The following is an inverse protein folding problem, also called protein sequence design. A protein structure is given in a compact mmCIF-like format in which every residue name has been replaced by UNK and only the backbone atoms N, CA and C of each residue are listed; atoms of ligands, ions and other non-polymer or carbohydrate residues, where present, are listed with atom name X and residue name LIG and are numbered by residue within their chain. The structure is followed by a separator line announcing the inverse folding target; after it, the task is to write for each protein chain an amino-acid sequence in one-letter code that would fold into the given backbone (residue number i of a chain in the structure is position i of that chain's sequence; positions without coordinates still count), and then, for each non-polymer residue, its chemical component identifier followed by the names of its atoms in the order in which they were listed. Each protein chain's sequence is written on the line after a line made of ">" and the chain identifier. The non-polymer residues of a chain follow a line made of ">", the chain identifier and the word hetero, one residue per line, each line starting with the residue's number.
data_IF_225018851658
#
_entry.id   IF_225018851658
#
_cell.length_a   1.000
_cell.length_b   1.000
_cell.length_c   1.000
_cell.angle_alpha   90.00
_cell.angle_beta   90.00
_cell.angle_gamma   90.00
#
_symmetry.space_group_name_H-M   'P 1'
#
loop_
_entity.id
_entity.type
_entity.pdbx_description
1 polymer ?
#
# COMPACT_ATOMS: atom_id res chain seq x y z
N UNK A 1 13.15 -45.38 47.52
CA UNK A 1 13.92 -44.15 46.85
C UNK A 1 14.63 -43.62 48.52
N UNK A 2 15.39 -43.22 48.48
CA UNK A 2 16.06 -42.84 49.47
C UNK A 2 15.82 -41.17 49.28
N UNK A 3 15.97 -40.23 50.50
CA UNK A 3 15.69 -39.14 50.57
C UNK A 3 15.63 -38.02 49.69
N UNK A 4 17.35 -38.11 49.12
CA UNK A 4 18.05 -37.53 47.74
C UNK A 4 17.20 -37.73 46.46
N UNK A 5 16.73 -39.12 46.04
CA UNK A 5 15.47 -39.29 45.23
C UNK A 5 14.60 -38.29 45.13
N UNK A 6 13.32 -38.09 46.21
CA UNK A 6 12.75 -37.25 46.39
C UNK A 6 13.03 -35.59 45.74
N UNK A 7 14.16 -35.23 46.58
CA UNK A 7 14.60 -33.88 46.17
C UNK A 7 15.09 -33.95 44.34
N UNK A 8 15.64 -34.85 44.25
CA UNK A 8 15.86 -34.59 42.64
C UNK A 8 14.64 -35.01 41.82
N UNK A 9 14.05 -35.24 41.84
CA UNK A 9 12.34 -35.43 41.16
C UNK A 9 11.69 -34.46 41.61
N UNK A 10 11.73 -33.50 42.74
CA UNK A 10 11.20 -32.22 42.76
C UNK A 10 11.44 -31.26 42.09
N UNK A 11 12.89 -31.33 41.99
CA UNK A 11 13.91 -30.31 41.13
C UNK A 11 13.51 -30.51 39.61
N UNK A 12 13.66 -31.67 39.55
CA UNK A 12 13.08 -31.74 38.16
C UNK A 12 11.67 -31.67 37.78
N UNK A 13 10.71 -31.34 38.48
CA UNK A 13 9.18 -31.35 38.26
C UNK A 13 9.04 -29.35 38.37
N UNK A 14 10.15 -28.62 38.88
CA UNK A 14 10.27 -27.65 39.31
C UNK A 14 10.57 -26.70 37.37
N UNK A 15 11.32 -27.43 37.68
CA UNK A 15 12.72 -26.95 36.05
C UNK A 15 11.49 -27.24 34.75
N UNK A 16 10.57 -28.02 35.14
CA UNK A 16 9.81 -28.40 33.91
C UNK A 16 8.49 -27.17 33.80
N UNK A 17 8.44 -27.09 34.90
CA UNK A 17 7.03 -26.22 34.93
C UNK A 17 7.57 -25.02 35.09
N UNK A 18 8.69 -24.59 35.20
CA UNK A 18 9.45 -23.54 34.40
C UNK A 18 9.60 -23.08 33.77
N UNK A 19 9.93 -24.33 32.60
CA UNK A 19 10.43 -24.66 31.44
C UNK A 19 9.12 -24.28 30.14
N UNK A 20 7.61 -25.35 30.64
CA UNK A 20 6.61 -24.88 30.11
C UNK A 20 6.03 -23.59 30.55
N UNK A 21 6.45 -22.55 31.55
CA UNK A 21 6.20 -21.56 31.96
C UNK A 21 6.11 -20.49 31.19
N UNK A 22 7.42 -20.66 30.35
CA UNK A 22 8.85 -20.11 29.75
C UNK A 22 8.68 -19.86 28.07
N UNK A 23 7.81 -21.47 27.99
CA UNK A 23 7.66 -21.37 26.81
C UNK A 23 5.94 -21.01 26.03
N UNK A 24 4.99 -21.16 27.00
CA UNK A 24 3.57 -20.51 27.16
C UNK A 24 3.52 -19.40 26.38
N UNK A 25 4.10 -18.35 26.43
CA UNK A 25 4.10 -17.17 25.54
C UNK A 25 4.67 -17.44 23.84
N UNK A 26 5.24 -18.50 24.07
CA UNK A 26 5.60 -18.43 22.41
C UNK A 26 4.83 -20.18 21.87
N UNK A 27 3.39 -19.95 22.21
CA UNK A 27 2.55 -21.36 21.70
C UNK A 27 1.51 -20.81 21.63
N UNK A 28 0.87 -20.83 20.28
CA UNK A 28 1.38 -21.67 18.89
C UNK A 28 2.85 -21.06 18.24
N UNK A 29 3.66 -21.89 18.03
CA UNK A 29 5.04 -20.90 17.65
C UNK A 29 4.42 -20.80 16.23
N UNK A 30 3.22 -21.29 15.47
CA UNK A 30 3.28 -20.50 13.88
C UNK A 30 3.45 -19.01 14.03
N UNK A 31 2.51 -18.53 15.04
CA UNK A 31 2.15 -17.22 14.87
C UNK A 31 3.17 -16.44 15.92
N UNK A 32 4.60 -16.73 15.89
CA UNK A 32 5.89 -16.34 17.03
C UNK A 32 6.96 -16.49 16.03
N UNK A 33 7.65 -17.35 14.93
CA UNK A 33 8.44 -17.64 14.22
C UNK A 33 7.73 -16.95 12.95
N UNK A 34 8.43 -15.82 11.88
CA UNK A 34 8.43 -15.62 10.72
C UNK A 34 9.03 -16.58 9.88
N UNK A 35 7.77 -16.98 9.53
CA UNK A 35 8.07 -18.43 8.31
C UNK A 35 8.77 -17.31 6.74
N UNK A 36 9.25 -17.88 6.08
CA UNK A 36 9.71 -17.80 4.79
C UNK A 36 8.86 -18.29 3.55
N UNK A 37 8.78 -17.73 2.56
CA UNK A 37 8.69 -18.81 1.22
C UNK A 37 8.46 -20.10 0.79
N UNK A 38 9.66 -20.57 1.05
CA UNK A 38 9.96 -22.41 1.76
C UNK A 38 8.98 -22.68 2.26
N UNK A 39 8.83 -22.48 3.52
CA UNK A 39 7.83 -22.59 4.62
C UNK A 39 6.16 -22.59 4.31
N UNK A 40 5.90 -21.14 4.13
CA UNK A 40 4.24 -20.64 4.40
C UNK A 40 3.82 -20.81 3.30
N UNK A 41 4.78 -20.82 1.99
CA UNK A 41 4.07 -20.99 0.65
C UNK A 41 3.90 -19.32 0.38
N UNK A 42 3.37 -18.93 -0.81
CA UNK A 42 3.15 -16.93 -1.32
C UNK A 42 3.10 -17.39 -2.35
N UNK A 43 3.49 -15.62 -2.91
CA UNK A 43 3.36 -15.32 -4.30
C UNK A 43 4.43 -15.00 -4.83
N UNK A 44 4.99 -15.17 -6.01
CA UNK A 44 6.55 -14.48 -6.36
C UNK A 44 5.90 -13.81 -7.59
N UNK A 45 6.55 -12.63 -7.76
CA UNK A 45 6.21 -12.09 -8.80
C UNK A 45 7.49 -10.92 -9.74
N UNK A 46 6.94 -11.02 -10.75
CA UNK A 46 8.36 -10.47 -11.74
C UNK A 46 7.60 -9.23 -12.81
N UNK A 47 8.30 -8.30 -12.21
CA UNK A 47 7.51 -6.97 -12.73
C UNK A 47 8.86 -6.19 -13.61
N UNK A 48 8.48 -5.46 -14.68
CA UNK A 48 9.11 -4.97 -15.36
C UNK A 48 8.74 -3.33 -15.36
N UNK A 49 10.26 -2.68 -15.75
CA UNK A 49 9.58 -1.51 -15.70
C UNK A 49 9.83 -0.56 -16.94
N UNK A 50 8.47 -0.49 -17.64
CA UNK A 50 8.19 0.35 -18.73
C UNK A 50 9.20 1.51 -18.95
N UNK A 51 9.51 1.81 -20.07
CA UNK A 51 9.95 3.19 -20.89
C UNK A 51 11.36 3.38 -20.38
N UNK A 52 12.16 1.94 -20.10
CA UNK A 52 13.30 2.04 -19.87
C UNK A 52 14.83 2.26 -21.10
N UNK A 53 14.20 2.27 -22.49
CA UNK A 53 15.43 1.76 -23.30
C UNK A 53 15.69 2.67 -24.19
N UNK A 54 15.75 3.69 -23.70
CA UNK A 54 16.14 5.25 -24.11
C UNK A 54 16.94 5.96 -22.97
N UNK A 55 16.85 5.06 -22.06
CA UNK A 55 18.31 5.54 -20.53
C UNK A 55 19.47 4.87 -20.64
N UNK A 56 20.67 5.86 -20.18
CA UNK A 56 21.14 5.27 -19.84
C UNK A 56 21.41 4.14 -18.75
N UNK A 57 22.42 2.74 -19.07
CA UNK A 57 22.58 1.94 -17.29
C UNK A 57 22.57 2.53 -16.32
N UNK A 58 23.07 3.43 -15.61
CA UNK A 58 22.92 4.08 -14.69
C UNK A 58 21.70 4.53 -13.85
N UNK A 59 21.39 5.82 -15.12
CA UNK A 59 19.42 5.55 -15.16
C UNK A 59 18.99 4.99 -14.68
N UNK A 60 18.76 3.79 -15.80
CA UNK A 60 17.72 2.77 -14.72
C UNK A 60 17.84 2.01 -13.90
N UNK A 61 18.97 2.18 -13.92
CA UNK A 61 19.59 1.49 -11.99
C UNK A 61 18.83 2.49 -10.76
N UNK A 62 18.93 3.76 -11.27
CA UNK A 62 18.53 4.73 -10.11
C UNK A 62 17.06 4.51 -10.33
N UNK A 63 15.99 4.40 -11.55
CA UNK A 63 14.86 4.27 -11.74
C UNK A 63 14.51 2.92 -10.60
N UNK A 64 15.11 1.87 -11.29
CA UNK A 64 14.73 0.16 -10.46
C UNK A 64 14.55 0.87 -9.02
N UNK A 65 15.41 1.39 -8.16
CA UNK A 65 16.26 1.57 -6.91
C UNK A 65 14.73 2.18 -6.21
N UNK A 66 14.48 2.85 -6.90
CA UNK A 66 13.62 4.15 -6.45
C UNK A 66 11.59 3.29 -6.69
N UNK A 67 12.12 2.47 -7.30
CA UNK A 67 10.54 1.64 -7.57
C UNK A 67 10.85 0.61 -6.18
N UNK A 68 12.09 -0.07 -5.99
CA UNK A 68 11.92 -0.84 -5.14
C UNK A 68 11.71 0.04 -3.63
N UNK A 69 12.23 0.75 -3.48
CA UNK A 69 12.47 1.87 -2.30
C UNK A 69 10.77 2.01 -2.20
N UNK A 70 9.91 2.62 -2.92
CA UNK A 70 8.32 2.60 -3.21
C UNK A 70 7.31 1.61 -3.02
N UNK A 71 7.83 0.38 -3.42
CA UNK A 71 7.04 -0.67 -3.23
C UNK A 71 7.63 -1.44 -1.83
N UNK A 72 8.75 -1.47 -1.44
CA UNK A 72 9.11 -0.86 0.09
C UNK A 72 7.84 -0.78 0.77
N UNK A 73 7.83 0.55 0.74
CA UNK A 73 7.18 1.40 1.45
C UNK A 73 5.44 0.86 1.57
N UNK A 74 5.03 0.79 0.40
CA UNK A 74 3.71 0.21 0.71
C UNK A 74 3.62 -0.79 1.23
N UNK A 75 4.15 -1.93 1.36
CA UNK A 75 3.95 -3.25 1.28
C UNK A 75 4.62 -2.85 3.18
N UNK A 76 5.58 -2.17 3.59
CA UNK A 76 5.63 -1.90 5.49
C UNK A 76 3.91 -1.28 5.69
N UNK A 77 3.58 0.05 4.86
CA UNK A 77 2.34 0.44 5.20
C UNK A 77 0.96 -0.31 5.61
N UNK A 78 1.07 -1.53 4.24
CA UNK A 78 0.05 -2.03 4.26
C UNK A 78 0.00 -3.34 5.32
N UNK A 79 1.60 -3.62 6.27
CA UNK A 79 1.56 -4.43 6.88
C UNK A 79 1.45 -6.10 6.64
N UNK A 80 2.47 -6.06 5.56
CA UNK A 80 3.33 -7.17 4.72
C UNK A 80 4.22 -7.81 5.64
N UNK A 81 4.18 -9.04 6.06
CA UNK A 81 5.38 -9.19 7.03
C UNK A 81 5.94 -9.96 5.68
N UNK A 82 7.47 -9.71 5.98
CA UNK A 82 8.68 -10.37 5.14
C UNK A 82 8.84 -10.83 3.69
N UNK A 83 8.45 -9.60 3.16
CA UNK A 83 8.14 -9.85 1.59
C UNK A 83 9.46 -9.00 1.90
N UNK A 84 10.11 -9.54 0.20
CA UNK A 84 11.45 -9.58 -0.35
C UNK A 84 11.31 -9.00 -1.63
N UNK A 85 11.93 -7.50 -1.80
CA UNK A 85 11.71 -7.02 -2.86
C UNK A 85 13.02 -6.68 -3.57
N UNK A 86 13.66 -7.01 -4.33
CA UNK A 86 14.57 -6.78 -4.88
C UNK A 86 15.06 -6.58 -6.77
N UNK A 87 16.07 -6.21 -7.02
CA UNK A 87 16.42 -5.82 -8.60
C UNK A 87 16.32 -7.38 -9.06
N UNK A 88 16.16 -7.48 -10.46
CA UNK A 88 16.64 -8.32 -11.18
C UNK A 88 16.83 -8.31 -12.25
N UNK A 89 18.02 -8.21 -12.87
CA UNK A 89 18.87 -7.39 -13.88
C UNK A 89 18.55 -5.81 -14.25
N UNK A 90 18.27 -5.12 -14.82
CA UNK A 90 18.49 -3.99 -15.57
C UNK A 90 17.06 -3.13 -15.32
N UNK A 91 16.29 -4.05 -15.74
CA UNK A 91 14.73 -3.46 -15.61
C UNK A 91 13.78 -3.86 -15.41
N UNK A 92 13.71 -5.45 -14.28
CA UNK A 92 13.40 -6.24 -13.29
C UNK A 92 12.97 -6.04 -12.10
N UNK A 93 11.80 -6.21 -11.47
CA UNK A 93 12.01 -6.31 -10.09
C UNK A 93 11.07 -7.74 -9.77
N UNK A 94 12.12 -8.22 -8.13
CA UNK A 94 11.27 -9.40 -8.31
C UNK A 94 10.74 -9.41 -6.73
N UNK A 95 9.70 -9.46 -6.60
CA UNK A 95 8.60 -9.49 -5.51
C UNK A 95 8.46 -10.82 -4.87
N UNK A 96 8.53 -11.33 -3.86
CA UNK A 96 8.31 -12.25 -3.37
C UNK A 96 7.72 -12.09 -1.87
N UNK A 97 6.37 -12.37 -2.02
CA UNK A 97 5.27 -12.07 -0.73
C UNK A 97 4.90 -13.55 0.06
N UNK A 98 5.90 -13.35 1.24
CA UNK A 98 5.21 -15.27 1.84
C UNK A 98 3.58 -14.77 2.60
N UNK A 99 3.02 -15.96 2.46
CA UNK A 99 1.76 -16.20 3.13
C UNK A 99 0.83 -15.76 2.70
N UNK A 100 0.78 -14.93 1.16
CA UNK A 100 -0.23 -14.61 0.09
C UNK A 100 -1.09 -15.55 -0.42
N UNK A 101 -2.29 -16.11 -0.23
CA UNK A 101 -2.76 -16.74 -0.76
C UNK A 101 -3.50 -16.46 -2.12
N UNK A 102 -3.70 -14.81 -2.34
CA UNK A 102 -4.62 -14.21 -3.45
C UNK A 102 -3.41 -13.77 -3.97
N UNK A 103 -2.77 -13.82 -5.41
CA UNK A 103 -1.55 -12.88 -6.36
C UNK A 103 -2.80 -12.13 -6.42
N UNK A 104 -3.48 -11.67 -6.96
CA UNK A 104 -4.81 -10.33 -7.31
C UNK A 104 -4.33 -9.59 -6.34
N UNK A 105 -4.66 -10.06 -5.09
CA UNK A 105 -4.45 -8.60 -4.07
C UNK A 105 -3.12 -8.04 -3.69
N UNK A 106 -1.94 -9.23 -4.16
CA UNK A 106 -0.28 -8.80 -4.06
C UNK A 106 -0.23 -7.79 -5.61
N UNK A 107 -1.14 -8.06 -6.37
CA UNK A 107 -0.90 -7.47 -7.55
C UNK A 107 -1.38 -5.99 -7.85
N UNK A 108 -2.78 -5.93 -7.38
CA UNK A 108 -3.01 -4.69 -6.92
C UNK A 108 -2.67 -3.62 -5.86
N UNK A 109 -1.77 -4.09 -4.87
CA UNK A 109 -0.47 -3.38 -4.19
C UNK A 109 0.34 -3.50 -4.63
N UNK A 110 0.93 -3.98 -5.62
CA UNK A 110 2.53 -3.55 -6.12
C UNK A 110 2.50 -2.87 -7.61
N UNK A 111 1.26 -3.33 -8.10
CA UNK A 111 1.63 -3.06 -9.69
C UNK A 111 1.04 -1.98 -9.92
N UNK A 112 -0.25 -1.13 -8.84
CA UNK A 112 -0.55 -0.15 -9.42
C UNK A 112 0.59 1.38 -9.32
N UNK A 113 0.51 2.11 -10.44
CA UNK A 113 1.99 3.17 -10.47
C UNK A 113 1.25 4.30 -9.26
N UNK A 114 -0.25 4.44 -8.98
CA UNK A 114 -1.09 6.13 -8.55
C UNK A 114 -0.30 6.87 -8.86
N UNK A 115 -0.49 7.77 -9.57
CA UNK A 115 -0.01 8.46 -10.02
C UNK A 115 -1.38 9.56 -9.99
N UNK A 116 -0.72 10.17 -8.99
CA UNK A 116 -2.59 11.28 -8.61
C UNK A 116 -1.75 12.62 -8.91
N UNK A 117 -3.10 13.29 -9.56
CA UNK A 117 -2.73 14.37 -10.37
C UNK A 117 -4.21 15.17 -9.52
N UNK A 118 -3.76 16.47 -9.43
CA UNK A 118 -4.89 17.70 -9.45
C UNK A 118 -4.80 18.47 -10.96
N UNK A 119 -6.38 18.38 -11.46
CA UNK A 119 -6.44 18.78 -12.74
C UNK A 119 -7.64 19.82 -12.43
N UNK A 120 -7.95 20.89 -13.10
CA UNK A 120 -8.92 21.82 -13.45
C UNK A 120 -10.05 20.84 -14.70
N UNK A 121 -11.24 21.03 -13.88
CA UNK A 121 -12.54 20.60 -14.96
C UNK A 121 -12.81 21.46 -15.73
N UNK A 122 -13.20 21.62 -16.81
CA UNK A 122 -13.67 22.63 -17.96
C UNK A 122 -14.80 22.02 -18.47
N UNK A 123 -15.73 20.79 -18.38
CA UNK A 123 -16.59 20.40 -18.61
C UNK A 123 -17.17 18.96 -17.82
N UNK A 124 -18.51 18.56 -17.66
CA UNK A 124 -18.87 17.30 -17.08
C UNK A 124 -19.79 16.79 -18.32
N UNK A 125 -20.04 15.60 -18.49
CA UNK A 125 -20.90 15.23 -19.22
C UNK A 125 -21.38 13.50 -18.60
N UNK A 126 -22.56 12.80 -19.07
CA UNK A 126 -22.81 11.07 -19.10
C UNK A 126 -21.82 10.79 -19.94
N UNK A 127 -21.83 11.07 -21.50
CA UNK A 127 -21.48 10.76 -22.30
C UNK A 127 -20.30 11.54 -22.92
N UNK A 128 -19.09 10.58 -23.17
CA UNK A 128 -17.83 11.36 -23.66
C UNK A 128 -17.76 12.01 -25.14
N UNK A 129 -18.90 11.67 -25.82
CA UNK A 129 -19.15 12.46 -27.26
C UNK A 129 -19.45 13.62 -26.95
N UNK A 130 -20.29 13.81 -26.08
CA UNK A 130 -20.60 15.38 -25.72
C UNK A 130 -19.87 16.55 -24.94
N UNK A 131 -18.54 15.86 -25.13
CA UNK A 131 -17.82 16.31 -24.35
C UNK A 131 -16.41 17.48 -25.74
N UNK A 132 -16.40 18.25 -25.91
CA UNK A 132 -15.50 19.15 -27.18
C UNK A 132 -14.38 19.69 -26.54
N UNK A 133 -12.82 19.25 -27.18
CA UNK A 133 -11.75 19.17 -27.15
C UNK A 133 -11.90 20.46 -27.33
N UNK A 134 -11.27 21.66 -26.60
CA UNK A 134 -10.66 22.70 -27.69
C UNK A 134 -9.21 22.91 -27.32
N UNK A 135 -8.16 21.85 -26.83
CA UNK A 135 -7.21 21.84 -27.09
C UNK A 135 -6.53 20.75 -27.13
N UNK A 136 -5.79 20.75 -27.77
CA UNK A 136 -4.85 19.09 -28.04
C UNK A 136 -4.37 18.76 -26.69
N UNK A 137 -4.29 19.70 -25.91
CA UNK A 137 -3.77 19.26 -24.48
C UNK A 137 -4.01 18.57 -23.71
N UNK A 138 -5.99 18.81 -24.21
CA UNK A 138 -7.26 18.67 -22.98
C UNK A 138 -7.67 16.91 -23.36
N UNK A 139 -7.90 16.83 -22.08
CA UNK A 139 -8.13 14.76 -21.70
C UNK A 139 -9.33 14.41 -21.59
N UNK A 140 -10.32 13.59 -21.79
CA UNK A 140 -11.41 13.26 -21.25
C UNK A 140 -11.35 12.11 -20.54
N UNK A 141 -11.44 11.93 -19.33
CA UNK A 141 -10.96 10.95 -18.43
C UNK A 141 -13.07 10.40 -17.81
N UNK A 142 -13.07 9.47 -17.50
CA UNK A 142 -14.03 8.74 -17.06
C UNK A 142 -13.97 8.36 -15.00
N UNK A 143 -14.72 8.89 -14.81
CA UNK A 143 -15.29 8.84 -13.51
C UNK A 143 -14.94 7.50 -12.82
N UNK A 144 -14.58 7.15 -12.06
CA UNK A 144 -14.54 5.81 -11.34
C UNK A 144 -15.53 5.14 -10.47
N UNK A 145 -17.22 5.71 -11.02
CA UNK A 145 -18.28 5.22 -10.76
C UNK A 145 -18.73 5.07 -12.39
N UNK A 146 -18.19 5.53 -13.19
CA UNK A 146 -18.81 5.47 -14.50
C UNK A 146 -19.71 5.86 -15.20
N UNK A 147 -20.26 6.96 -13.88
CA UNK A 147 -21.67 7.66 -14.13
C UNK A 147 -21.38 8.85 -15.33
N UNK A 148 -19.95 9.63 -14.97
CA UNK A 148 -19.71 10.55 -16.17
C UNK A 148 -18.53 10.46 -16.66
N UNK A 149 -18.07 11.43 -17.61
CA UNK A 149 -16.86 12.08 -18.10
C UNK A 149 -16.42 13.63 -17.48
N UNK A 150 -15.23 13.71 -17.31
CA UNK A 150 -14.78 14.60 -17.48
C UNK A 150 -13.55 15.55 -18.14
N UNK A 151 -14.17 16.60 -18.65
CA UNK A 151 -13.03 17.31 -19.99
C UNK A 151 -12.43 17.95 -18.75
N UNK A 152 -10.92 17.61 -18.46
CA UNK A 152 -9.77 18.20 -17.89
C UNK A 152 -8.54 18.84 -18.46
N UNK A 153 -8.52 19.79 -18.00
CA UNK A 153 -6.99 20.67 -18.87
C UNK A 153 -5.86 19.31 -18.60
N UNK A 154 -4.89 20.01 -19.47
CA UNK A 154 -3.76 18.46 -19.80
C UNK A 154 -2.60 18.32 -18.82
N UNK A 155 -2.25 19.72 -18.27
CA UNK A 155 -1.45 19.73 -16.98
C UNK A 155 -1.92 19.97 -15.99
N UNK A 156 -0.96 19.11 -15.10
CA UNK A 156 -1.72 18.98 -13.69
C UNK A 156 -1.26 20.19 -13.12
N UNK A 157 -1.79 20.90 -12.13
CA UNK A 157 -1.82 21.81 -11.10
C UNK A 157 -0.77 21.95 -9.77
N UNK A 158 -1.25 20.54 -9.87
CA UNK A 158 -0.48 19.48 -8.56
C UNK A 158 -0.59 18.15 -8.83
N UNK A 159 0.91 17.96 -8.15
CA UNK A 159 0.53 16.18 -8.44
C UNK A 159 0.92 15.98 -6.93
N UNK A 160 0.72 14.10 -6.71
CA UNK A 160 0.91 13.84 -5.63
C UNK A 160 2.38 13.50 -5.11
N UNK A 161 3.29 14.01 -5.37
CA UNK A 161 4.54 14.29 -4.68
C UNK A 161 4.65 15.62 -3.92
N UNK A 162 3.12 16.58 -3.56
CA UNK A 162 2.76 17.25 -2.46
C UNK A 162 2.38 16.37 -1.26
N UNK A 163 2.07 15.08 -1.32
CA UNK A 163 1.56 14.74 0.03
C UNK A 163 2.58 14.31 1.13
N UNK A 164 2.45 14.28 2.39
CA UNK A 164 2.85 14.22 3.55
C UNK A 164 2.08 12.58 4.06
N UNK A 165 0.91 12.51 4.21
CA UNK A 165 -0.02 11.53 4.10
C UNK A 165 -1.24 11.16 3.84
N UNK A 166 -2.02 9.99 3.84
CA UNK A 166 -3.32 9.85 3.76
C UNK A 166 -3.90 8.85 4.15
N UNK A 167 -4.96 8.92 5.00
CA UNK A 167 -5.77 8.35 5.99
C UNK A 167 -6.97 7.82 5.92
N UNK A 168 -7.57 7.13 5.85
CA UNK A 168 -8.91 6.65 5.71
C UNK A 168 -9.66 6.61 7.34
N UNK A 169 -10.57 7.15 6.74
CA UNK A 169 -11.59 8.06 7.72
C UNK A 169 -13.25 7.45 7.88
N UNK A 170 -13.78 7.47 8.35
CA UNK A 170 -15.15 7.51 8.62
C UNK A 170 -16.21 8.53 8.66
N UNK A 171 -16.68 9.36 7.66
CA UNK A 171 -17.92 10.40 7.40
C UNK A 171 -18.35 10.22 8.76
N UNK A 172 -18.51 11.37 9.81
CA UNK A 172 -19.30 11.46 10.62
C UNK A 172 -20.35 12.11 10.57
N UNK A 173 -20.76 12.76 8.90
CA UNK A 173 -21.99 13.48 8.40
C UNK A 173 -23.29 12.60 8.22
N UNK A 174 -24.10 12.28 8.52
CA UNK A 174 -25.49 11.35 8.24
C UNK A 174 -26.07 11.93 7.00
N UNK A 175 -25.12 12.79 6.21
CA UNK A 175 -25.88 13.52 5.39
C UNK A 175 -24.91 12.83 3.65
N UNK A 176 -23.53 12.23 4.25
CA UNK A 176 -22.58 11.59 3.09
C UNK A 176 -21.68 10.34 4.53
N UNK A 177 -22.81 9.56 4.57
CA UNK A 177 -22.27 8.39 5.10
C UNK A 177 -20.73 7.41 4.80
N UNK A 178 -20.22 6.75 4.81
CA UNK A 178 -19.21 6.22 4.22
C UNK A 178 -18.01 6.24 4.80
N UNK A 179 -16.82 5.61 3.70
CA UNK A 179 -15.50 5.62 4.19
C UNK A 179 -15.57 7.33 3.22
N UNK A 180 -14.01 7.90 3.42
CA UNK A 180 -13.12 8.81 2.60
C UNK A 180 -12.23 8.77 3.04
N UNK A 181 -11.16 9.14 2.07
CA UNK A 181 -9.42 9.13 2.40
C UNK A 181 -8.90 10.45 2.57
N UNK A 182 -8.96 11.29 3.99
CA UNK A 182 -8.33 12.52 4.26
C UNK A 182 -6.70 12.50 3.79
N UNK A 183 -6.87 13.48 3.10
CA UNK A 183 -5.14 13.48 2.40
C UNK A 183 -4.23 15.20 3.35
N UNK A 184 -3.31 14.46 3.31
CA UNK A 184 -2.61 15.63 4.04
C UNK A 184 -1.42 16.13 3.29
N UNK A 185 -1.14 17.42 3.51
CA UNK A 185 0.19 17.85 2.31
C UNK A 185 1.03 18.16 2.98
N UNK A 186 2.68 17.86 2.60
CA UNK A 186 3.78 18.24 3.19
C UNK A 186 3.45 19.70 3.00
N UNK A 187 4.48 20.40 3.47
CA UNK A 187 4.65 21.94 3.42
C UNK A 187 5.01 23.23 2.27
N UNK A 188 5.42 22.11 1.47
CA UNK A 188 5.73 23.07 -0.23
C UNK A 188 4.27 22.40 -0.90
N UNK A 189 3.93 21.56 -0.41
CA UNK A 189 2.53 21.11 -1.00
C UNK A 189 1.57 21.84 -0.92
N UNK A 190 1.41 22.05 1.04
CA UNK A 190 0.02 23.19 0.90
C UNK A 190 0.53 24.15 0.52
N UNK A 191 1.45 25.04 0.48
CA UNK A 191 1.84 26.11 -0.27
C UNK A 191 1.62 26.46 -1.87
N UNK A 192 2.08 24.83 -2.66
CA UNK A 192 1.12 24.79 -4.01
C UNK A 192 0.32 24.74 -4.47
N UNK A 193 -0.66 24.46 -3.09
CA UNK A 193 -2.41 23.64 -3.63
C UNK A 193 -2.43 25.70 -2.73
N UNK A 194 -2.02 26.13 -1.78
CA UNK A 194 -2.78 27.13 -1.53
C UNK A 194 -2.73 28.32 -2.90
N UNK A 195 -1.70 28.23 -3.45
CA UNK A 195 -1.54 28.76 -4.87
C UNK A 195 -2.71 28.83 -5.93
N UNK A 196 -2.90 27.49 -5.71
CA UNK A 196 -3.63 26.64 -7.47
C UNK A 196 -5.02 27.32 -6.56
N UNK A 197 -5.71 27.21 -5.45
CA UNK A 197 -6.53 27.61 -5.13
C UNK A 197 -7.08 28.89 -5.34
N UNK A 198 -5.97 29.77 -4.82
CA UNK A 198 -6.01 31.49 -5.19
C UNK A 198 -6.18 31.27 -6.87
N UNK A 199 -5.92 30.62 -7.85
CA UNK A 199 -5.72 30.86 -9.23
C UNK A 199 -7.25 30.33 -9.61
N UNK A 200 -8.08 29.23 -9.28
CA UNK A 200 -9.34 29.11 -9.16
C UNK A 200 -10.35 30.07 -8.63
N UNK A 201 -11.46 30.49 -9.67
CA UNK A 201 -13.49 30.88 -8.70
C UNK A 201 -13.44 29.84 -8.30
N UNK A 202 -14.85 30.70 -7.39
CA UNK A 202 -15.49 29.49 -6.36
C UNK A 202 -16.93 29.24 -7.56
N UNK A 203 -16.90 28.05 -7.45
CA UNK A 203 -17.68 27.01 -8.44
C UNK A 203 -16.79 26.10 -9.63
N UNK A 204 -15.90 26.91 -9.83
CA UNK A 204 -14.68 25.50 -10.68
C UNK A 204 -14.62 24.39 -9.63
N UNK A 205 -14.33 22.96 -10.53
CA UNK A 205 -14.29 21.83 -9.88
C UNK A 205 -13.02 21.19 -9.99
N UNK A 206 -12.04 21.07 -8.87
CA UNK A 206 -10.81 20.55 -9.17
C UNK A 206 -10.82 19.10 -8.92
N UNK A 207 -10.92 18.08 -10.27
CA UNK A 207 -10.48 16.61 -9.87
C UNK A 207 -8.90 16.48 -9.64
N UNK A 208 -9.41 15.34 -8.79
CA UNK A 208 -8.42 14.40 -7.95
C UNK A 208 -8.53 13.25 -8.90
N UNK A 209 -7.17 12.97 -9.89
CA UNK A 209 -7.25 11.75 -10.85
C UNK A 209 -5.87 10.79 -10.03
N UNK A 210 -6.73 9.71 -10.45
CA UNK A 210 -5.90 9.08 -10.28
C UNK A 210 -5.44 7.58 -10.92
N UNK A 211 -4.31 7.39 -11.82
CA UNK A 211 -3.83 6.46 -12.85
C UNK A 211 -4.80 6.99 -14.00
N UNK A 212 -5.43 7.72 -14.40
CA UNK A 212 -6.20 8.37 -15.50
C UNK A 212 -8.14 8.28 -15.32
N UNK A 213 -8.05 8.09 -13.95
CA UNK A 213 -9.69 8.34 -13.76
C UNK A 213 -9.69 9.20 -12.15
N UNK A 214 -10.71 9.56 -12.81
CA UNK A 214 -11.45 10.93 -11.75
C UNK A 214 -12.32 9.91 -10.55
N UNK A 215 -11.12 10.45 -9.33
CA UNK A 215 -12.02 9.66 -8.04
C UNK A 215 -12.94 10.79 -7.90
N UNK A 216 -12.98 12.01 -7.62
CA UNK A 216 -13.39 12.93 -7.08
C UNK A 216 -13.65 14.56 -7.78
N UNK A 217 -14.20 15.46 -7.67
CA UNK A 217 -14.38 16.41 -8.55
C UNK A 217 -14.74 17.45 -8.12
N UNK A 218 -14.58 17.84 -6.71
CA UNK A 218 -15.29 18.81 -5.69
C UNK A 218 -15.13 20.24 -6.17
N UNK A 219 -16.23 20.87 -6.31
CA UNK A 219 -16.51 22.52 -6.62
C UNK A 219 -15.93 23.11 -5.88
N UNK A 220 -14.91 24.07 -5.95
CA UNK A 220 -14.22 25.08 -5.21
C UNK A 220 -15.21 25.60 -4.56
N UNK A 221 -15.42 25.48 -2.87
CA UNK A 221 -15.88 26.85 -1.93
C UNK A 221 -15.39 27.67 -1.65
N UNK A 222 -16.54 29.07 -1.10
CA UNK A 222 -15.99 29.91 -0.81
C UNK A 222 -14.94 30.40 0.51
N UNK A 223 -15.39 29.47 1.38
CA UNK A 223 -14.33 28.40 2.70
C UNK A 223 -12.79 27.97 2.33
N UNK A 224 -13.16 27.29 1.26
CA UNK A 224 -11.85 27.08 0.60
C UNK A 224 -10.95 27.85 -0.20
N UNK A 225 -11.46 29.06 -0.64
CA UNK A 225 -10.73 30.32 -0.85
C UNK A 225 -10.03 30.78 0.10
N UNK A 226 -10.99 31.04 1.25
CA UNK A 226 -10.84 31.94 1.97
C UNK A 226 -9.52 31.28 3.65
N UNK A 227 -9.57 29.88 3.36
CA UNK A 227 -8.60 29.41 3.85
C UNK A 227 -6.94 29.68 3.32
N UNK A 228 -7.04 29.21 1.42
CA UNK A 228 -6.34 29.16 1.08
C UNK A 228 -5.66 30.91 0.99
N UNK A 229 -6.27 31.93 1.77
CA UNK A 229 -6.03 33.30 1.88
C UNK A 229 -4.90 33.53 3.05
N UNK A 230 -6.26 32.72 3.90
CA UNK A 230 -5.64 32.79 5.28
C UNK A 230 -3.66 32.03 5.62
N UNK A 231 -3.71 30.96 4.69
CA UNK A 231 -2.11 30.63 4.41
C UNK A 231 -2.10 29.07 4.52
N UNK A 232 -1.14 28.46 4.35
CA UNK A 232 -0.84 27.23 3.73
C UNK A 232 -1.33 26.23 4.96
N UNK A 233 -1.07 26.68 5.97
CA UNK A 233 -1.94 25.98 7.33
C UNK A 233 -3.11 25.21 6.94
N UNK A 234 -4.24 26.38 6.66
CA UNK A 234 -5.44 26.01 6.48
C UNK A 234 -5.86 25.17 5.58
N UNK A 235 -4.80 25.15 4.45
CA UNK A 235 -5.33 24.05 3.66
C UNK A 235 -4.51 22.75 3.11
N UNK A 236 -4.10 22.56 4.33
CA UNK A 236 -2.49 21.27 4.95
C UNK A 236 -3.60 20.18 4.77
N UNK A 237 -5.10 20.36 4.98
CA UNK A 237 -5.56 18.99 5.17
C UNK A 237 -7.44 19.09 4.81
N UNK A 238 -7.12 20.24 3.74
CA UNK A 238 -8.41 20.61 3.63
C UNK A 238 -9.19 19.03 2.55
N UNK A 239 -8.45 18.47 1.89
CA UNK A 239 -8.86 17.54 0.93
C UNK A 239 -8.81 16.26 1.12
N UNK A 240 -9.93 15.79 0.23
CA UNK A 240 -10.72 14.26 1.02
C UNK A 240 -11.06 13.46 -0.18
N UNK A 241 -10.64 12.51 -0.96
CA UNK A 241 -11.18 11.71 -1.72
C UNK A 241 -11.95 10.77 -0.95
N UNK A 242 -13.50 11.21 -1.90
CA UNK A 242 -15.08 10.66 -1.29
C UNK A 242 -15.16 9.64 -2.54
N UNK A 243 -15.99 8.76 -2.12
CA UNK A 243 -16.36 7.64 -3.54
C UNK A 243 -17.20 6.30 -2.61
N UNK A 244 -17.21 5.85 -3.12
CA UNK A 244 -18.46 4.15 -2.66
C UNK A 244 -16.86 3.48 -2.64
N UNK A 245 -16.04 3.27 -1.34
CA UNK A 245 -15.11 2.19 -0.83
C UNK A 245 -15.52 1.70 -0.12
N UNK A 246 -15.19 0.13 -0.15
CA UNK A 246 -15.05 -0.79 0.87
C UNK A 246 -13.80 -0.38 1.61
N UNK A 247 -13.17 -0.68 2.78
CA UNK A 247 -12.42 -1.00 3.37
C UNK A 247 -11.26 -1.26 3.46
N UNK A 248 -10.78 -2.05 2.58
CA UNK A 248 -9.72 -2.81 1.81
C UNK A 248 -9.49 -1.93 0.64
N UNK A 249 -10.48 -1.47 -0.30
CA UNK A 249 -10.39 -0.60 -0.84
C UNK A 249 -9.94 1.04 -0.60
N UNK A 250 -10.21 1.54 0.53
CA UNK A 250 -9.67 2.57 1.08
C UNK A 250 -8.23 2.08 1.09
N UNK A 251 -7.89 1.63 2.13
CA UNK A 251 -6.66 0.97 2.79
C UNK A 251 -5.53 0.94 1.93
N UNK A 252 -6.25 0.35 0.70
CA UNK A 252 -4.90 0.09 -0.48
C UNK A 252 -4.59 1.40 -1.08
N UNK A 253 -6.14 2.09 -1.29
CA UNK A 253 -5.90 3.46 -1.55
C UNK A 253 -4.77 4.07 -1.22
N UNK A 254 -5.24 4.74 0.40
CA UNK A 254 -4.59 4.97 1.29
C UNK A 254 -2.59 5.05 1.31
N UNK A 255 -2.41 3.59 1.12
CA UNK A 255 -1.20 3.42 1.29
C UNK A 255 -0.30 3.75 0.22
N UNK A 256 -1.15 3.73 -0.73
CA UNK A 256 -0.45 3.77 -2.21
C UNK A 256 -0.35 5.69 -2.62
N UNK A 257 -1.04 6.00 -1.98
CA UNK A 257 -0.93 7.48 -2.19
C UNK A 257 -0.17 8.42 -1.79
N UNK A 258 0.01 7.45 0.05
CA UNK A 258 1.32 7.36 0.82
C UNK A 258 2.83 7.30 0.40
N UNK A 259 2.86 6.18 -0.29
CA UNK A 259 4.24 5.63 -0.62
C UNK A 259 4.73 6.38 -1.98
N UNK A 260 3.76 7.50 -2.42
CA UNK A 260 3.99 8.24 -3.96
C UNK A 260 3.49 7.29 -4.87
N UNK A 261 3.99 7.88 -6.35
CA UNK A 261 3.83 7.48 -7.25
C UNK A 261 4.94 7.01 -8.04
N UNK A 262 4.88 5.64 -8.83
CA UNK A 262 6.34 5.08 -9.03
C UNK A 262 6.23 6.15 -10.81
N UNK A 263 8.11 5.89 -10.76
CA UNK A 263 9.02 7.16 -11.53
C UNK A 263 7.93 6.24 -12.93
N UNK A 264 7.70 5.03 -13.72
CA UNK A 264 7.32 4.90 -14.51
C UNK A 264 6.37 3.67 -14.22
N UNK A 265 5.48 3.49 -15.49
CA UNK A 265 4.57 2.02 -14.99
C UNK A 265 5.55 1.07 -15.08
N UNK A 266 4.84 -0.35 -14.16
CA UNK A 266 5.46 -1.02 -13.88
C UNK A 266 4.60 -2.56 -14.28
N UNK A 267 4.93 -3.07 -15.21
CA UNK A 267 3.99 -4.03 -15.75
C UNK A 267 4.14 -5.65 -14.89
N UNK A 268 3.23 -6.40 -15.02
CA UNK A 268 3.48 -7.95 -14.29
C UNK A 268 4.13 -8.53 -15.42
N UNK A 269 5.37 -9.35 -15.56
CA UNK A 269 6.16 -10.37 -16.48
C UNK A 269 5.98 -11.59 -16.40
N UNK A 270 5.80 -12.01 -15.16
CA UNK A 270 5.62 -13.51 -14.53
C UNK A 270 4.90 -13.50 -13.05
N UNK A 271 4.42 -13.95 -13.15
CA UNK A 271 3.34 -14.52 -11.74
C UNK A 271 3.30 -16.10 -11.83
N UNK A 272 4.02 -16.20 -10.35
CA UNK A 272 4.16 -17.79 -9.59
C UNK A 272 3.34 -17.80 -8.14
N UNK A 273 2.57 -18.76 -8.33
CA UNK A 273 2.09 -19.30 -6.76
C UNK A 273 3.34 -20.37 -6.20
N UNK A 274 3.59 -19.91 -5.02
CA UNK A 274 4.46 -21.30 -4.73
C UNK A 274 3.86 -21.81 -3.17
N UNK A 275 3.45 -22.96 -3.52
CA UNK A 275 2.96 -23.76 -2.50
C UNK A 275 3.75 -24.11 -1.82
N UNK A 276 3.55 -24.15 0.09
CA UNK A 276 4.35 -24.62 0.55
C UNK A 276 4.76 -25.95 0.48
N UNK A 277 6.19 -26.54 -0.36
CA UNK A 277 6.46 -27.42 -1.01
C UNK A 277 7.64 -28.77 0.22
N UNK A 278 7.77 -27.57 1.41
CA UNK A 278 8.64 -28.63 2.54
C UNK A 278 7.77 -28.10 3.54
N UNK A 279 7.31 -26.69 3.84
CA UNK A 279 6.71 -26.11 4.82
C UNK A 279 6.40 -26.99 6.07
N UNK A 280 5.11 -27.45 5.36
CA UNK A 280 3.96 -27.90 6.43
C UNK A 280 4.36 -29.17 7.11
N UNK A 281 5.30 -30.63 5.99
CA UNK A 281 6.17 -31.81 6.64
C UNK A 281 7.30 -31.27 7.67
N UNK A 282 8.15 -30.06 7.20
CA UNK A 282 9.30 -29.79 7.98
C UNK A 282 8.91 -29.48 9.30
N UNK A 283 8.07 -28.30 9.15
CA UNK A 283 7.16 -27.69 10.57
C UNK A 283 6.99 -29.12 11.47
N UNK A 284 6.15 -30.03 10.99
CA UNK A 284 5.47 -31.20 11.61
C UNK A 284 6.53 -32.12 12.24
N UNK A 285 7.74 -32.49 11.58
CA UNK A 285 8.65 -33.48 11.70
C UNK A 285 9.93 -32.66 12.59
N UNK A 286 9.71 -31.21 12.70
CA UNK A 286 10.78 -30.42 13.39
C UNK A 286 10.47 -30.22 15.05
N UNK A 287 8.83 -30.34 14.48
CA UNK A 287 8.06 -30.26 16.39
C UNK A 287 7.90 -31.64 16.72
N UNK A 288 8.16 -32.84 15.80
CA UNK A 288 8.01 -34.35 16.87
C UNK A 288 9.35 -34.04 17.10
N UNK A 289 10.40 -34.08 16.49
CA UNK A 289 11.96 -34.02 16.73
C UNK A 289 12.16 -32.98 18.15
N UNK A 290 12.21 -32.04 18.20
CA UNK A 290 11.60 -31.36 19.41
C UNK A 290 11.21 -31.94 20.64
N UNK A 291 9.69 -32.57 20.11
CA UNK A 291 9.18 -33.11 21.11
C UNK A 291 9.74 -34.24 22.10
N UNK A 292 10.03 -34.78 21.08
CA UNK A 292 11.06 -36.49 21.44
C UNK A 292 12.33 -36.25 22.02
N UNK A 293 13.11 -35.42 21.30
CA UNK A 293 14.06 -34.86 22.22
C UNK A 293 13.95 -34.38 24.00
N UNK A 294 12.88 -33.41 23.81
CA UNK A 294 12.52 -33.04 25.52
C UNK A 294 12.19 -34.41 26.15
N UNK A 295 10.86 -35.28 25.57
CA UNK A 295 10.85 -36.67 26.50
C UNK A 295 12.29 -37.39 26.82
N UNK A 296 13.06 -37.74 25.97
CA UNK A 296 14.43 -38.25 26.01
C UNK A 296 15.35 -37.96 26.87
N UNK A 297 15.68 -35.64 27.17
CA UNK A 297 16.30 -35.36 28.24
C UNK A 297 15.42 -35.73 29.36
N UNK A 298 13.82 -35.89 29.96
CA UNK A 298 13.48 -35.98 31.09
C UNK A 298 13.53 -37.48 31.21
N UNK A 299 13.42 -38.52 30.32
CA UNK A 299 13.89 -40.05 31.11
C UNK A 299 15.16 -39.91 31.39
N UNK A 300 15.94 -39.14 30.98
CA UNK A 300 17.36 -39.31 31.00
C UNK A 300 18.15 -39.07 32.27
N UNK A 301 17.40 -37.57 33.20
CA UNK A 301 17.45 -36.96 34.54
C UNK A 301 16.82 -37.67 35.63
#
# INVERSE_FOLDING_TARGET
>A
MKRNDWIRFGAVLAVLFAAVGLLYPFWPLQDVVKLGLDLQGGVRLVLEAKNLEQMSDAQRKDVVDRIVTILQQRVDQYGLANVEIRPLGQSRIEVKIPGAQDPEEARQLIGRTALLEFRKVLDEASNPDDLVKTSPTQEILPSHDGSSYYLVEGEPMVTGDVLDDAEVRTSTDPRRPGLYIALKFNRQGAERFAETLRRLQVGEQLAIILDGVVYSAPAISESAKQAAQQGWREVQSSLSITGKFTFDQAKLLAVVLRSGALPTEVGVLEEQTVGPTLGSDSIRRGTMAILISFILVLLYM
#
